data_IF_927893219349
#
_entry.id   IF_927893219349
#
_cell.length_a   1.000
_cell.length_b   1.000
_cell.length_c   1.000
_cell.angle_alpha   90.00
_cell.angle_beta   90.00
_cell.angle_gamma   90.00
#
_symmetry.space_group_name_H-M   'P 1'
#
loop_
_entity.id
_entity.type
_entity.pdbx_description
1 polymer ?
#
# COMPACT_ATOMS: atom_id res chain seq x y z
N UNK A 1 2.21 -17.48 -7.09
CA UNK A 1 2.48 -16.31 -7.59
C UNK A 1 2.04 -15.44 -7.87
N UNK A 2 2.19 -14.26 -7.01
CA UNK A 2 1.33 -12.73 -6.96
C UNK A 2 0.55 -12.66 -8.21
N UNK A 3 -0.22 -11.89 -7.93
CA UNK A 3 -0.90 -11.70 -10.05
C UNK A 3 0.73 -10.46 -10.07
N UNK A 4 0.79 -10.49 -11.48
CA UNK A 4 2.15 -9.05 -11.37
C UNK A 4 1.58 -7.85 -11.56
N UNK A 5 0.15 -7.68 -11.85
CA UNK A 5 -0.66 -6.68 -11.98
C UNK A 5 -0.80 -6.29 -10.51
N UNK A 6 -0.72 -6.85 -8.99
CA UNK A 6 -0.75 -6.40 -7.97
C UNK A 6 0.74 -5.57 -7.44
N UNK A 7 1.45 -6.46 -7.97
CA UNK A 7 2.55 -5.99 -7.65
C UNK A 7 3.46 -4.50 -8.33
N UNK A 8 3.03 -4.56 -9.71
CA UNK A 8 2.77 -2.97 -10.29
C UNK A 8 1.91 -2.08 -10.04
N UNK A 9 0.97 -2.39 -9.36
CA UNK A 9 -0.14 -1.53 -8.56
C UNK A 9 0.74 -1.11 -7.48
N UNK A 10 0.94 -1.76 -6.46
CA UNK A 10 1.89 -1.38 -5.04
C UNK A 10 3.04 -0.59 -5.64
N UNK A 11 3.69 -0.57 -6.46
CA UNK A 11 5.08 0.21 -7.02
C UNK A 11 4.42 1.34 -7.31
N UNK A 12 3.64 1.09 -7.68
CA UNK A 12 2.44 2.47 -8.37
C UNK A 12 2.28 3.47 -7.15
N UNK A 13 1.52 2.79 -6.36
CA UNK A 13 1.33 3.89 -4.91
C UNK A 13 1.87 4.07 -4.24
N UNK A 14 3.51 3.48 -4.08
CA UNK A 14 4.30 3.76 -3.59
C UNK A 14 5.05 5.31 -3.75
N UNK A 15 5.38 4.97 -5.34
CA UNK A 15 6.04 6.26 -6.31
C UNK A 15 4.82 7.75 -5.69
N UNK A 16 3.63 7.41 -5.97
CA UNK A 16 2.80 8.75 -5.93
C UNK A 16 2.45 8.97 -4.45
N UNK A 17 2.96 8.10 -3.23
CA UNK A 17 3.09 8.06 -1.97
C UNK A 17 4.44 9.16 -1.82
N UNK A 18 5.64 8.73 -2.61
CA UNK A 18 7.09 9.23 -2.12
C UNK A 18 6.58 10.50 -2.96
N UNK A 19 6.28 11.16 -4.33
CA UNK A 19 6.00 12.52 -4.22
C UNK A 19 5.23 13.46 -3.35
N UNK A 20 3.74 13.08 -3.33
CA UNK A 20 3.10 13.48 -1.65
C UNK A 20 3.82 13.94 -0.78
N UNK A 21 4.93 13.04 -0.28
CA UNK A 21 5.36 13.20 1.00
C UNK A 21 6.50 14.38 1.14
N UNK A 22 7.62 14.36 -0.27
CA UNK A 22 8.62 14.83 -0.94
C UNK A 22 7.48 16.82 -1.11
N UNK A 23 6.43 16.35 -1.71
CA UNK A 23 5.71 18.05 -1.83
C UNK A 23 5.09 18.87 -0.59
N UNK A 24 5.00 17.61 0.46
CA UNK A 24 4.59 18.30 1.71
C UNK A 24 5.60 18.47 2.36
N UNK A 25 6.82 18.01 2.28
CA UNK A 25 7.93 18.38 2.87
C UNK A 25 8.60 20.07 2.43
N UNK A 26 8.50 20.01 1.28
CA UNK A 26 8.67 21.21 0.87
C UNK A 26 8.15 22.37 1.08
N UNK A 27 6.90 21.79 1.08
CA UNK A 27 5.86 22.96 0.94
C UNK A 27 6.50 23.52 2.72
N UNK A 28 6.09 22.50 4.17
CA UNK A 28 6.27 22.92 4.95
C UNK A 28 7.65 23.76 4.86
N UNK A 29 8.80 23.35 4.36
CA UNK A 29 10.22 23.91 4.49
C UNK A 29 10.24 25.22 4.12
N UNK A 30 8.97 25.81 2.94
CA UNK A 30 8.54 26.90 2.50
C UNK A 30 7.32 27.53 3.33
N UNK A 31 6.92 27.46 4.54
CA UNK A 31 6.24 27.92 5.31
C UNK A 31 4.85 27.74 4.75
N UNK A 32 4.50 27.05 4.00
CA UNK A 32 3.03 26.80 3.42
C UNK A 32 2.18 25.95 4.33
N UNK A 33 2.55 26.16 5.45
CA UNK A 33 1.56 24.99 6.17
C UNK A 33 -0.22 24.68 5.81
N UNK A 34 -0.58 25.57 5.28
CA UNK A 34 -1.94 24.79 4.68
C UNK A 34 -1.99 24.08 3.39
N UNK A 35 -1.15 24.60 2.37
CA UNK A 35 -0.94 23.39 1.53
C UNK A 35 -0.69 22.21 1.67
N UNK A 36 0.93 22.10 2.74
CA UNK A 36 1.32 20.82 3.53
C UNK A 36 -0.41 19.94 4.08
N UNK A 37 -0.78 20.84 5.15
CA UNK A 37 -2.16 20.16 5.76
C UNK A 37 -2.70 19.69 4.60
N UNK A 38 -3.34 20.33 3.20
CA UNK A 38 -3.99 20.14 2.72
C UNK A 38 -3.54 18.24 1.83
N UNK A 39 -2.57 17.75 1.57
CA UNK A 39 -1.64 16.71 1.06
C UNK A 39 -2.03 15.65 2.29
N UNK A 40 -2.09 15.59 3.06
CA UNK A 40 -2.17 14.61 4.63
C UNK A 40 -3.24 13.77 4.20
N UNK A 41 -4.74 14.44 3.88
CA UNK A 41 -5.60 13.04 3.46
C UNK A 41 -5.48 12.15 2.45
N UNK A 42 -4.69 13.15 1.18
CA UNK A 42 -4.35 12.57 -0.24
C UNK A 42 -3.12 11.16 0.36
N UNK A 43 -2.32 11.31 1.31
CA UNK A 43 -0.91 10.75 1.72
C UNK A 43 -1.51 9.52 2.57
N UNK A 44 -3.11 9.62 3.37
CA UNK A 44 -3.15 8.89 4.42
C UNK A 44 -4.18 7.99 3.62
N UNK A 45 -4.90 8.20 2.43
CA UNK A 45 -5.50 7.37 1.54
C UNK A 45 -4.60 6.28 0.86
N UNK A 46 -3.33 6.86 0.10
CA UNK A 46 -2.35 5.96 -0.55
C UNK A 46 -1.97 4.76 0.32
N UNK A 47 -1.62 5.19 1.49
CA UNK A 47 -1.14 4.79 2.68
C UNK A 47 -2.17 3.13 3.02
N UNK A 48 -3.43 3.63 3.36
CA UNK A 48 -4.50 2.39 3.33
C UNK A 48 -4.64 1.86 2.38
N UNK A 49 -4.72 2.45 1.15
CA UNK A 49 -4.30 1.38 -0.29
C UNK A 49 -2.95 0.81 -0.18
N UNK A 50 -2.26 1.10 0.08
CA UNK A 50 -0.66 0.24 0.21
C UNK A 50 -1.08 -1.11 1.28
N UNK A 51 -1.58 -0.73 2.35
CA UNK A 51 -1.93 -1.79 3.68
C UNK A 51 -3.39 -2.77 2.56
N UNK A 52 -4.13 -2.59 2.18
CA UNK A 52 -5.00 -3.46 1.26
C UNK A 52 -4.04 -4.02 0.04
N UNK A 53 -3.54 -3.53 -0.41
CA UNK A 53 -2.83 -4.41 -1.11
C UNK A 53 -1.70 -5.28 -0.90
N UNK A 54 -0.57 -4.82 0.39
CA UNK A 54 0.08 -5.98 1.10
C UNK A 54 -0.90 -6.93 1.39
N UNK A 55 -1.95 -6.65 2.27
CA UNK A 55 -3.02 -7.81 2.32
C UNK A 55 -3.24 -8.86 1.82
N UNK A 56 -3.63 -7.75 0.70
CA UNK A 56 -4.04 -9.14 -0.91
C UNK A 56 -2.78 -10.11 -1.00
N UNK A 57 -1.14 -9.87 -1.54
CA UNK A 57 0.12 -10.07 -1.32
C UNK A 57 0.35 -11.28 -0.94
N UNK A 58 -0.17 -10.96 0.58
CA UNK A 58 0.36 -11.62 1.76
C UNK A 58 -1.11 -13.23 1.82
N UNK A 59 -2.39 -12.45 1.36
CA UNK A 59 -3.20 -13.53 1.25
C UNK A 59 -3.42 -14.41 0.15
N UNK A 60 -2.92 -13.90 -0.91
CA UNK A 60 -2.29 -14.83 -2.09
C UNK A 60 -1.07 -15.53 -1.59
N UNK A 61 -0.22 -15.40 -0.83
CA UNK A 61 0.81 -16.04 -0.49
C UNK A 61 0.53 -17.22 0.40
N UNK A 62 -0.76 -17.41 1.00
CA UNK A 62 -1.26 -18.05 1.96
C UNK A 62 -2.97 -18.70 1.55
N UNK A 63 -2.69 -18.99 0.35
CA UNK A 63 -3.32 -20.03 0.21
C UNK A 63 -3.51 -21.75 1.06
N UNK A 64 -4.57 -21.39 1.75
CA UNK A 64 -4.97 -22.63 2.87
C UNK A 64 -3.67 -23.96 2.86
N UNK A 65 -2.93 -24.54 3.52
CA UNK A 65 -2.46 -25.74 2.95
C UNK A 65 -3.60 -26.88 3.39
N UNK A 66 -4.01 -27.74 1.97
CA UNK A 66 -4.98 -28.49 1.89
C UNK A 66 -4.69 -29.71 3.45
N UNK A 67 -5.33 -29.53 4.09
CA UNK A 67 -5.08 -30.32 5.22
C UNK A 67 -5.99 -31.62 4.67
N UNK A 68 -5.13 -32.50 3.93
CA UNK A 68 -5.68 -34.02 3.76
C UNK A 68 -6.06 -34.16 4.85
N UNK A 69 -7.71 -34.40 4.96
CA UNK A 69 -8.05 -35.46 5.88
C UNK A 69 -8.04 -36.69 5.08
N UNK A 70 -6.62 -37.25 5.74
CA UNK A 70 -6.27 -38.63 5.42
C UNK A 70 -6.65 -39.17 6.77
N UNK A 71 -8.62 -39.77 6.78
CA UNK A 71 -8.29 -40.95 7.18
C UNK A 71 -8.27 -41.68 8.60
N UNK A 72 -9.43 -41.56 9.18
CA UNK A 72 -9.95 -42.04 10.30
C UNK A 72 -9.59 -43.49 9.61
N UNK A 73 -8.64 -44.89 10.21
CA UNK A 73 -8.79 -45.83 10.22
C UNK A 73 -7.72 -46.70 10.80
#
# INVERSE_FOLDING_TARGET
MTDPRIEDHAVGVELQLTELVERRQRALVQGRTEFAESLQPEIEALQEELARTAELIANEHFERPEIAEEGAG
#
